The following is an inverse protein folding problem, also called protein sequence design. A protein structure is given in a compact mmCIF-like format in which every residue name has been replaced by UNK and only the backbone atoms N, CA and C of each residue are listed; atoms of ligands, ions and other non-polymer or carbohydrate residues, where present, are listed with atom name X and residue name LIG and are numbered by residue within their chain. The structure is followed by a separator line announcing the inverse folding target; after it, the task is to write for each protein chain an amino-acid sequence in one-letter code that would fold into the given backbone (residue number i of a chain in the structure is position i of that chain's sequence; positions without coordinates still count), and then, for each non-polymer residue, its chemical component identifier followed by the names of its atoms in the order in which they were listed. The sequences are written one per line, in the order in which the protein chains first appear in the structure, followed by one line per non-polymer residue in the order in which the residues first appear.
data_IF_536560782768
#
_entry.id   IF_536560782768
#
_cell.length_a   1.000
_cell.length_b   1.000
_cell.length_c   1.000
_cell.angle_alpha   90.00
_cell.angle_beta   90.00
_cell.angle_gamma   90.00
#
_symmetry.space_group_name_H-M   'P 1'
#
loop_
_entity.id
_entity.type
_entity.pdbx_description
1 polymer ?
#
# COMPACT_ATOMS: atom_id res chain seq x y z
N UNK A 1 0.59 -9.77 4.51
CA UNK A 1 0.29 -11.04 3.81
C UNK A 1 0.63 -12.22 4.60
N UNK A 2 -0.26 -13.50 5.14
CA UNK A 2 0.30 -14.30 5.36
C UNK A 2 1.01 -15.79 4.72
N UNK A 3 2.16 -15.99 4.70
CA UNK A 3 2.43 -16.61 4.27
C UNK A 3 1.82 -18.22 3.90
N UNK A 4 0.77 -18.41 4.86
CA UNK A 4 0.29 -19.55 5.12
C UNK A 4 -0.88 -19.71 4.10
N UNK A 5 -1.77 -18.36 3.85
CA UNK A 5 -2.63 -18.21 2.85
C UNK A 5 -1.92 -18.95 0.99
N UNK A 6 -0.87 -18.54 0.72
CA UNK A 6 -0.12 -18.62 -0.19
C UNK A 6 0.26 -19.85 -0.44
N UNK A 7 0.57 -20.54 0.97
CA UNK A 7 0.75 -22.39 0.69
C UNK A 7 -0.39 -23.09 0.92
N UNK A 8 -1.89 -22.44 1.34
CA UNK A 8 -2.77 -23.22 0.86
C UNK A 8 -3.20 -22.96 -0.18
N UNK A 9 -3.27 -21.94 -0.84
CA UNK A 9 -3.43 -22.20 -2.59
C UNK A 9 -2.43 -22.94 -2.95
N UNK A 10 -1.43 -22.67 -3.34
CA UNK A 10 -0.85 -23.73 -3.86
C UNK A 10 -0.94 -25.03 -3.67
N UNK A 11 -1.35 -25.47 -2.04
CA UNK A 11 -1.70 -26.88 -2.11
C UNK A 11 -3.03 -27.39 -2.64
N UNK A 12 -3.95 -26.36 -2.66
CA UNK A 12 -4.95 -26.31 -3.70
C UNK A 12 -5.31 -26.20 -5.21
N UNK A 13 -4.12 -26.29 -5.89
CA UNK A 13 -4.25 -25.41 -6.86
C UNK A 13 -3.97 -26.30 -8.27
N UNK A 14 -4.79 -26.51 -9.09
CA UNK A 14 -4.73 -27.70 -10.28
C UNK A 14 -4.03 -27.05 -11.48
N UNK A 15 -3.00 -27.33 -12.06
CA UNK A 15 -2.43 -27.06 -13.43
C UNK A 15 -2.60 -28.09 -14.96
N UNK A 16 -2.95 -27.68 -16.14
CA UNK A 16 -3.17 -28.28 -16.99
C UNK A 16 -1.47 -28.46 -18.03
N UNK A 17 -0.72 -28.10 -17.50
CA UNK A 17 0.78 -27.42 -17.56
C UNK A 17 1.13 -29.07 -17.48
N UNK A 18 1.89 -29.59 -18.37
CA UNK A 18 2.16 -31.00 -18.92
C UNK A 18 1.28 -31.93 -18.51
N UNK A 19 0.12 -31.40 -18.48
CA UNK A 19 -1.00 -32.67 -18.06
C UNK A 19 -1.28 -33.14 -19.43
N UNK A 20 -1.51 -34.67 -19.51
CA UNK A 20 -2.19 -35.29 -20.88
C UNK A 20 -3.41 -35.38 -20.78
N UNK A 21 -4.12 -35.77 -22.24
CA UNK A 21 -5.80 -35.66 -22.34
C UNK A 21 -6.45 -36.09 -21.21
N UNK A 22 -5.86 -37.03 -20.50
CA UNK A 22 -6.83 -37.80 -19.73
C UNK A 22 -7.24 -36.78 -18.65
N UNK A 23 -5.88 -36.41 -17.94
CA UNK A 23 -6.03 -35.05 -16.81
C UNK A 23 -6.60 -34.08 -17.25
N UNK A 24 -6.50 -33.45 -18.61
CA UNK A 24 -7.60 -32.49 -18.84
C UNK A 24 -8.85 -32.40 -19.32
N UNK A 25 -9.24 -33.53 -19.44
CA UNK A 25 -10.52 -33.81 -19.35
C UNK A 25 -11.42 -34.20 -17.76
N UNK A 26 -10.37 -34.69 -17.04
CA UNK A 26 -10.64 -34.93 -15.12
C UNK A 26 -10.80 -33.73 -15.00
N UNK A 27 -9.86 -32.45 -15.00
CA UNK A 27 -10.00 -31.32 -14.50
C UNK A 27 -11.40 -30.33 -15.06
N UNK A 28 -11.34 -30.85 -16.29
CA UNK A 28 -12.37 -29.84 -16.97
C UNK A 28 -14.08 -30.34 -16.78
N UNK A 29 -14.09 -31.90 -16.19
CA UNK A 29 -15.12 -32.51 -15.71
C UNK A 29 -15.50 -32.36 -13.93
N UNK A 30 -14.07 -31.78 -13.40
CA UNK A 30 -14.70 -31.55 -11.88
C UNK A 30 -15.11 -30.22 -11.45
N UNK A 31 -14.85 -29.31 -12.69
CA UNK A 31 -14.69 -27.91 -12.95
C UNK A 31 -16.13 -27.70 -13.17
N UNK A 32 -16.37 -28.75 -14.03
CA UNK A 32 -17.93 -28.50 -14.65
C UNK A 32 -19.42 -29.36 -13.62
N UNK A 33 -18.86 -30.01 -12.52
CA UNK A 33 -19.27 -30.66 -11.05
C UNK A 33 -19.33 -29.50 -9.99
N UNK A 34 -18.26 -28.40 -10.46
CA UNK A 34 -18.90 -27.16 -9.30
C UNK A 34 -17.37 -27.39 -8.26
N UNK A 35 -16.51 -28.57 -8.12
CA UNK A 35 -15.55 -28.65 -7.76
C UNK A 35 -14.01 -28.23 -7.35
N UNK A 36 -13.88 -27.62 -8.78
CA UNK A 36 -13.15 -26.89 -9.29
C UNK A 36 -13.61 -25.61 -9.63
N UNK A 37 -12.75 -24.53 -9.33
CA UNK A 37 -12.91 -22.98 -10.25
C UNK A 37 -11.87 -23.12 -11.32
N UNK A 38 -12.11 -22.31 -12.35
CA UNK A 38 -11.50 -22.21 -13.19
C UNK A 38 -10.93 -20.31 -13.11
N UNK A 39 -9.63 -20.29 -12.21
CA UNK A 39 -8.74 -19.04 -12.38
C UNK A 39 -8.05 -18.39 -13.16
N UNK A 40 -7.40 -18.99 -14.37
CA UNK A 40 -7.00 -19.31 -15.60
C UNK A 40 -6.51 -19.60 -16.37
N UNK A 41 -6.45 -19.61 -17.63
CA UNK A 41 -6.52 -20.71 -18.59
C UNK A 41 -5.73 -21.95 -18.40
N UNK A 42 -6.12 -22.97 -18.29
CA UNK A 42 -5.69 -24.14 -17.57
C UNK A 42 -5.10 -24.12 -16.49
N UNK A 43 -5.52 -23.43 -15.52
CA UNK A 43 -5.07 -23.57 -13.96
C UNK A 43 -6.80 -23.31 -13.17
N UNK A 44 -6.60 -24.43 -12.34
CA UNK A 44 -7.89 -24.70 -11.48
C UNK A 44 -7.47 -24.15 -9.83
N UNK A 45 -8.37 -24.24 -9.29
CA UNK A 45 -8.48 -23.86 -7.40
C UNK A 45 -9.59 -24.66 -7.07
N UNK A 46 -9.34 -25.71 -6.13
CA UNK A 46 -10.74 -26.19 -5.13
C UNK A 46 -11.84 -25.32 -4.77
N UNK A 47 -13.14 -25.75 -5.26
CA UNK A 47 -13.91 -24.44 -4.77
C UNK A 47 -14.08 -24.10 -3.16
N UNK A 48 -14.00 -25.33 -2.92
CA UNK A 48 -13.83 -25.13 -0.95
C UNK A 48 -12.73 -24.30 -0.34
N UNK A 49 -11.70 -24.64 -1.56
CA UNK A 49 -10.53 -23.64 -0.70
C UNK A 49 -11.18 -22.12 -0.72
N UNK A 50 -11.53 -21.75 -1.98
CA UNK A 50 -12.40 -20.24 -1.80
C UNK A 50 -13.44 -20.04 -1.17
N UNK A 51 -14.42 -20.35 -1.20
CA UNK A 51 -15.22 -20.27 0.23
C UNK A 51 -14.74 -20.53 1.77
N UNK A 52 -14.32 -21.37 1.71
CA UNK A 52 -13.71 -21.17 3.06
C UNK A 52 -12.68 -20.08 3.98
N UNK A 53 -12.48 -18.93 2.95
CA UNK A 53 -11.50 -17.96 3.45
C UNK A 53 -12.59 -16.78 3.38
N UNK A 54 -11.99 -15.91 4.70
CA UNK A 54 -13.13 -14.62 5.08
C UNK A 54 -12.80 -14.03 3.96
N UNK A 55 -11.79 -14.08 2.66
CA UNK A 55 -11.85 -13.28 1.81
C UNK A 55 -11.35 -14.31 0.46
N UNK A 56 -13.07 -14.37 0.05
CA UNK A 56 -12.51 -15.16 -1.24
C UNK A 56 -12.06 -14.35 -2.47
N UNK A 57 -11.92 -12.94 -2.95
CA UNK A 57 -11.60 -12.17 -3.74
C UNK A 57 -10.00 -12.00 -3.71
N UNK A 58 -9.51 -12.14 -2.50
CA UNK A 58 -8.04 -11.70 -2.15
C UNK A 58 -7.45 -13.87 -2.51
N UNK A 59 -7.82 -14.36 -2.15
CA UNK A 59 -7.73 -16.32 -2.65
C UNK A 59 -7.80 -16.04 -4.24
N UNK A 60 -8.56 -15.73 -5.13
CA UNK A 60 -8.80 -15.63 -6.29
C UNK A 60 -7.73 -14.70 -6.89
N UNK A 61 -7.38 -13.42 -6.26
CA UNK A 61 -6.01 -12.68 -6.73
C UNK A 61 -4.94 -13.25 -6.76
N UNK A 62 -4.43 -13.93 -5.51
CA UNK A 62 -3.45 -14.72 -5.16
C UNK A 62 -3.29 -15.87 -6.39
N UNK A 63 -4.17 -16.29 -6.06
CA UNK A 63 -4.06 -17.69 -7.95
C UNK A 63 -3.86 -17.35 -8.63
N UNK A 64 -4.64 -16.50 -9.16
CA UNK A 64 -4.47 -15.75 -10.73
C UNK A 64 -2.95 -15.31 -10.79
N UNK A 65 -1.75 -14.85 -9.86
CA UNK A 65 -1.02 -14.38 -9.38
C UNK A 65 0.07 -15.72 -9.94
N UNK A 66 -0.15 -16.61 -8.84
CA UNK A 66 0.55 -18.05 -8.93
C UNK A 66 0.18 -18.37 -10.50
N UNK A 67 -0.65 -18.39 -10.71
CA UNK A 67 -1.07 -19.09 -12.30
C UNK A 67 -0.73 -18.24 -13.65
N UNK A 68 -0.45 -16.68 -13.15
CA UNK A 68 0.30 -16.32 -14.80
C UNK A 68 1.85 -16.38 -14.30
N UNK A 69 2.65 -16.28 -13.35
CA UNK A 69 4.09 -16.53 -13.28
C UNK A 69 4.16 -18.21 -13.53
N UNK A 70 3.52 -19.07 -13.11
CA UNK A 70 3.63 -20.29 -13.37
C UNK A 70 3.73 -20.66 -15.14
N UNK A 71 2.88 -20.23 -16.13
CA UNK A 71 2.70 -19.91 -17.17
C UNK A 71 3.63 -18.75 -17.85
N UNK A 72 4.14 -17.80 -17.22
CA UNK A 72 5.05 -16.64 -17.71
C UNK A 72 5.87 -16.45 -16.91
N UNK A 73 7.01 -17.07 -16.70
CA UNK A 73 8.13 -17.25 -15.73
C UNK A 73 8.77 -16.03 -15.71
N UNK A 74 8.64 -15.01 -16.50
CA UNK A 74 9.07 -13.79 -17.15
C UNK A 74 8.57 -12.70 -16.92
N UNK A 75 7.56 -12.69 -16.55
CA UNK A 75 6.13 -11.58 -15.64
C UNK A 75 6.50 -11.80 -13.76
N UNK A 76 6.96 -10.66 -13.63
CA UNK A 76 6.93 -10.50 -12.23
C UNK A 76 5.61 -9.11 -11.94
N UNK A 77 5.06 -9.51 -10.61
CA UNK A 77 4.47 -8.58 -9.64
C UNK A 77 4.87 -7.16 -9.70
N UNK A 78 4.55 -5.93 -9.57
CA UNK A 78 5.12 -4.81 -9.98
C UNK A 78 4.19 -3.85 -9.34
N UNK A 79 3.74 -2.44 -9.39
CA UNK A 79 3.35 -1.40 -9.16
C UNK A 79 2.61 -1.65 -7.97
N UNK A 80 1.31 -1.36 -7.57
CA UNK A 80 0.43 -1.35 -6.72
C UNK A 80 -0.38 -2.92 -6.69
N UNK A 81 -0.22 -4.12 -6.91
CA UNK A 81 -0.12 -5.55 -6.81
C UNK A 81 1.04 -5.61 -5.91
N UNK A 82 2.30 -5.24 -6.19
CA UNK A 82 3.41 -5.66 -5.53
C UNK A 82 3.47 -4.81 -4.40
N UNK A 83 2.99 -3.31 -3.96
CA UNK A 83 2.30 -2.91 -3.08
C UNK A 83 1.43 -3.38 -1.88
N UNK A 84 0.38 -4.01 -2.57
CA UNK A 84 -0.15 -4.63 -2.19
C UNK A 84 0.17 -6.25 -1.43
N UNK A 85 0.70 -6.94 -2.40
CA UNK A 85 2.11 -8.46 -1.21
C UNK A 85 2.16 -7.88 -0.40
N UNK A 86 3.18 -6.56 -0.47
CA UNK A 86 3.97 -6.09 0.63
C UNK A 86 3.32 -5.64 1.99
N UNK A 87 1.81 -5.35 1.96
CA UNK A 87 0.92 -4.77 2.60
C UNK A 87 0.90 -3.29 3.05
N UNK A 88 1.72 -2.82 2.03
CA UNK A 88 1.33 -1.58 1.98
C UNK A 88 0.07 -0.34 1.26
N UNK A 89 0.01 0.65 1.85
CA UNK A 89 -1.47 0.65 2.27
C UNK A 89 -1.82 1.10 0.28
N UNK A 90 -2.96 0.65 -0.32
CA UNK A 90 -3.74 1.57 -0.94
C UNK A 90 -4.59 2.35 -0.78
N UNK A 91 -5.40 3.13 -1.01
CA UNK A 91 -6.34 3.64 -1.26
C UNK A 91 -7.74 3.36 -1.88
N UNK A 92 -7.34 3.15 -2.85
CA UNK A 92 -7.80 2.06 -3.81
C UNK A 92 -7.90 0.91 -4.21
N UNK A 93 -9.04 -0.08 -4.59
CA UNK A 93 -8.62 -1.62 -5.54
C UNK A 93 -7.99 -1.36 -6.90
N UNK A 94 -6.92 -1.94 -7.59
CA UNK A 94 -6.17 -1.95 -8.32
C UNK A 94 -6.77 -3.33 -9.19
N UNK A 95 -6.80 -3.55 -10.45
CA UNK A 95 -6.25 -4.46 -11.59
C UNK A 95 -4.70 -5.26 -11.02
N UNK A 96 -4.85 -6.13 -11.26
CA UNK A 96 -3.66 -7.22 -11.42
C UNK A 96 -2.50 -6.18 -12.29
N UNK A 97 -1.43 -6.07 -11.42
CA UNK A 97 -0.14 -5.36 -12.31
C UNK A 97 1.06 -6.13 -12.35
N UNK A 98 1.55 -6.14 -13.44
CA UNK A 98 2.79 -7.31 -13.91
C UNK A 98 3.32 -6.30 -14.45
N UNK A 99 5.01 -6.83 -14.30
CA UNK A 99 5.51 -6.06 -15.10
C UNK A 99 7.01 -7.44 -15.96
N UNK A 100 6.84 -7.30 -17.64
CA UNK A 100 7.82 -8.24 -18.22
C UNK A 100 9.16 -7.86 -18.07
N UNK A 101 10.26 -8.80 -17.81
CA UNK A 101 11.72 -8.65 -17.68
C UNK A 101 12.03 -9.37 -18.99
N UNK A 102 11.16 -10.06 -19.97
CA UNK A 102 11.51 -9.76 -21.46
C UNK A 102 11.61 -9.22 -22.06
N UNK A 103 12.69 -9.06 -23.66
CA UNK A 103 12.83 -8.16 -23.99
C UNK A 103 11.11 -8.15 -25.57
N UNK A 104 10.68 -9.60 -25.56
CA UNK A 104 9.72 -9.59 -26.08
C UNK A 104 8.43 -8.30 -25.70
N UNK A 105 7.58 -8.03 -27.15
CA UNK A 105 5.87 -7.31 -26.70
C UNK A 105 4.98 -8.30 -25.34
N UNK A 106 4.89 -7.80 -24.07
CA UNK A 106 4.13 -8.19 -23.54
C UNK A 106 2.90 -8.28 -24.55
N UNK A 107 1.62 -9.39 -24.16
CA UNK A 107 0.58 -9.57 -24.88
C UNK A 107 -0.55 -9.25 -23.50
N UNK A 108 -1.86 -8.98 -24.23
CA UNK A 108 -2.88 -9.07 -22.74
C UNK A 108 -3.03 -10.73 -22.51
N UNK A 109 -3.36 -10.94 -21.38
CA UNK A 109 -3.78 -12.11 -20.94
C UNK A 109 -4.98 -11.83 -20.18
N UNK A 110 -5.91 -12.56 -20.97
CA UNK A 110 -7.31 -12.80 -20.57
C UNK A 110 -7.39 -13.30 -19.05
N UNK A 111 -8.25 -13.35 -18.18
CA UNK A 111 -8.34 -14.07 -16.91
C UNK A 111 -9.92 -14.22 -16.95
N UNK A 112 -10.34 -15.74 -16.65
CA UNK A 112 -11.91 -15.62 -17.04
C UNK A 112 -13.15 -15.13 -15.73
N UNK A 113 -13.79 -15.15 -15.91
CA UNK A 113 -15.37 -14.64 -14.94
C UNK A 113 -15.08 -15.53 -14.04
N UNK A 114 -15.66 -15.51 -12.92
CA UNK A 114 -15.34 -16.80 -11.83
C UNK A 114 -17.03 -16.19 -11.19
N UNK A 115 -17.40 -17.71 -11.28
CA UNK A 115 -19.01 -17.60 -10.25
C UNK A 115 -18.40 -19.07 -9.39
N UNK A 116 -19.17 -19.21 -8.16
CA UNK A 116 -18.18 -20.05 -7.03
C UNK A 116 -19.65 -19.72 -5.76
N UNK A 117 -20.80 -20.15 -6.28
CA UNK A 117 -21.82 -19.97 -4.88
C UNK A 117 -22.34 -18.25 -4.93
N UNK A 118 -21.95 -17.54 -3.74
CA UNK A 118 -22.19 -16.28 -4.40
C UNK A 118 -21.50 -15.37 -4.33
N UNK A 119 -19.98 -16.08 -4.81
CA UNK A 119 -19.11 -15.12 -5.57
C UNK A 119 -19.23 -15.11 -6.81
N UNK A 120 -19.26 -13.91 -7.29
CA UNK A 120 -18.84 -13.17 -8.41
C UNK A 120 -17.59 -12.43 -8.90
N UNK A 121 -16.67 -12.69 -9.86
CA UNK A 121 -15.25 -12.03 -10.09
C UNK A 121 -15.47 -11.76 -11.54
N UNK A 122 -15.84 -10.59 -12.30
CA UNK A 122 -15.62 -10.38 -13.62
C UNK A 122 -14.35 -10.87 -13.78
N UNK A 123 -14.89 -11.13 -15.69
CA UNK A 123 -13.19 -11.26 -16.73
C UNK A 123 -12.63 -10.10 -16.34
N UNK A 124 -10.89 -10.13 -16.09
CA UNK A 124 -10.22 -9.11 -16.63
C UNK A 124 -8.99 -9.59 -17.60
N UNK A 125 -8.64 -8.22 -17.89
CA UNK A 125 -7.44 -8.51 -19.27
C UNK A 125 -6.40 -8.08 -18.09
N UNK A 126 -5.16 -9.01 -17.64
CA UNK A 126 -3.92 -8.61 -17.55
C UNK A 126 -3.59 -7.63 -18.58
N UNK A 127 -2.72 -6.55 -18.55
CA UNK A 127 -2.00 -6.12 -19.28
C UNK A 127 -0.21 -5.88 -18.91
N UNK A 128 0.42 -6.87 -18.93
CA UNK A 128 2.06 -6.59 -18.49
C UNK A 128 2.52 -5.73 -19.31
N UNK A 129 3.26 -4.80 -18.45
CA UNK A 129 3.60 -3.50 -18.73
C UNK A 129 5.28 -3.98 -18.81
N UNK A 130 6.08 -2.79 -19.73
CA UNK A 130 7.49 -3.23 -19.51
C UNK A 130 7.87 -1.98 -18.86
N UNK A 131 9.19 -2.48 -18.31
CA UNK A 131 9.99 -2.07 -17.35
C UNK A 131 9.88 -0.61 -17.08
N UNK A 132 9.88 0.32 -16.39
CA UNK A 132 10.08 1.90 -16.44
C UNK A 132 11.06 2.30 -16.92
N UNK A 133 11.54 3.09 -17.73
CA UNK A 133 12.72 3.80 -17.85
C UNK A 133 13.98 2.74 -17.78
N UNK A 134 13.57 1.57 -18.76
CA UNK A 134 14.76 0.41 -19.85
C UNK A 134 15.49 0.21 -18.78
N UNK A 135 14.75 0.05 -17.20
CA UNK A 135 16.03 -0.70 -16.12
C UNK A 135 15.03 -1.78 -16.11
N UNK A 136 15.51 -3.02 -16.39
CA UNK A 136 15.48 -4.21 -15.49
C UNK A 136 14.94 -4.16 -14.33
N UNK A 137 13.63 -4.16 -13.38
CA UNK A 137 13.31 -4.04 -12.24
C UNK A 137 14.86 -5.20 -11.45
N UNK A 138 14.98 -4.80 -10.42
CA UNK A 138 15.77 -6.15 -9.35
C UNK A 138 13.56 -6.89 -8.92
N UNK A 139 14.52 -7.77 -8.54
CA UNK A 139 13.53 -9.12 -8.50
C UNK A 139 13.67 -9.37 -6.96
N UNK A 140 13.02 -9.35 -6.22
CA UNK A 140 12.71 -10.57 -4.99
C UNK A 140 11.61 -11.62 -5.06
N UNK A 141 11.66 -12.81 -4.32
CA UNK A 141 11.31 -13.87 -3.89
C UNK A 141 10.18 -13.33 -2.83
N UNK A 142 8.98 -13.19 -2.99
CA UNK A 142 8.08 -12.81 -2.10
C UNK A 142 7.40 -13.80 -1.43
N UNK A 143 6.66 -14.19 -0.36
CA UNK A 143 5.80 -15.67 -0.11
C UNK A 143 5.14 -16.53 -1.31
N UNK A 144 5.47 -17.90 -0.68
CA UNK A 144 5.05 -18.87 -1.61
C UNK A 144 5.24 -18.82 -3.29
N UNK A 145 7.02 -18.50 -3.31
CA UNK A 145 6.82 -18.31 -4.53
C UNK A 145 6.98 -17.20 -5.39
N UNK A 146 6.33 -16.20 -5.27
CA UNK A 146 5.58 -15.61 -5.96
C UNK A 146 6.92 -14.00 -6.77
N UNK A 147 7.32 -14.52 -7.33
CA UNK A 147 8.32 -13.02 -8.09
C UNK A 147 8.28 -12.05 -8.16
N UNK A 148 8.41 -10.83 -7.34
CA UNK A 148 7.98 -9.31 -7.52
C UNK A 148 9.12 -8.32 -7.65
N UNK A 149 8.98 -7.33 -7.71
CA UNK A 149 9.74 -5.74 -7.54
C UNK A 149 10.06 -5.96 -6.35
N UNK A 150 11.16 -5.30 -6.19
CA UNK A 150 12.04 -4.68 -4.64
C UNK A 150 11.16 -3.92 -4.17
N UNK A 151 11.44 -3.30 -3.15
CA UNK A 151 10.45 -2.32 -2.12
C UNK A 151 10.75 -0.99 -3.16
N UNK A 152 11.97 -0.67 -3.05
CA UNK A 152 12.24 0.65 -3.72
C UNK A 152 11.52 0.77 -5.54
N UNK A 153 11.91 -0.41 -6.17
CA UNK A 153 11.08 -0.73 -7.51
C UNK A 153 9.58 -0.32 -7.60
N UNK A 154 9.25 -1.16 -6.17
CA UNK A 154 7.85 -1.34 -6.47
C UNK A 154 7.42 0.65 -5.50
N UNK A 155 7.74 1.12 -5.12
CA UNK A 155 7.56 2.66 -4.58
C UNK A 155 7.93 3.32 -6.06
N UNK A 156 8.84 3.14 -6.92
CA UNK A 156 8.92 3.78 -7.69
C UNK A 156 8.06 3.60 -9.24
N UNK A 157 7.52 2.24 -9.18
CA UNK A 157 6.39 2.20 -10.24
C UNK A 157 5.05 2.46 -9.64
N UNK A 158 4.86 2.66 -8.47
CA UNK A 158 3.69 3.35 -7.57
C UNK A 158 3.84 4.77 -7.64
N UNK A 159 4.64 5.48 -7.74
CA UNK A 159 4.66 6.83 -8.04
C UNK A 159 4.86 7.56 -9.18
N UNK A 160 5.23 6.65 -10.38
CA UNK A 160 4.98 6.81 -12.13
C UNK A 160 3.46 6.56 -12.48
N UNK A 161 3.13 5.76 -11.76
CA UNK A 161 1.63 4.95 -11.84
C UNK A 161 0.22 5.56 -11.56
N UNK A 162 0.21 5.62 -10.05
CA UNK A 162 -0.86 5.96 -9.41
C UNK A 162 -1.03 7.43 -9.64
N UNK A 163 -2.58 8.61 -9.25
CA UNK A 163 -2.07 9.34 -8.92
C UNK A 163 -1.41 10.08 -7.39
N UNK A 164 -1.39 11.41 -7.45
CA UNK A 164 -0.66 11.62 -6.33
C UNK A 164 -0.92 11.37 -5.25
N UNK A 165 -2.30 11.77 -4.96
CA UNK A 165 -2.33 11.36 -3.46
C UNK A 165 -1.85 9.69 -2.79
N UNK A 166 -2.88 9.26 -3.64
CA UNK A 166 -2.02 7.24 -3.27
C UNK A 166 -0.82 6.88 -3.81
N UNK A 167 0.39 7.70 -4.32
CA UNK A 167 1.20 7.73 -4.97
C UNK A 167 2.37 8.16 -3.45
N UNK A 168 1.54 9.22 -3.22
CA UNK A 168 2.24 9.85 -1.73
C UNK A 168 2.05 9.14 -0.47
N UNK A 169 0.71 8.60 -0.40
CA UNK A 169 0.77 6.84 0.73
C UNK A 169 1.28 6.20 0.73
N UNK A 170 1.42 5.65 -0.60
CA UNK A 170 2.52 4.13 -0.65
C UNK A 170 4.30 4.72 -0.65
N UNK A 171 4.43 5.52 -1.15
CA UNK A 171 5.77 6.69 -0.46
C UNK A 171 6.65 6.86 0.57
N UNK A 172 5.29 7.27 1.75
CA UNK A 172 5.19 7.25 3.42
C UNK A 172 5.63 6.04 3.81
N UNK A 173 4.82 4.98 3.54
CA UNK A 173 4.66 3.73 3.93
C UNK A 173 5.84 2.90 3.53
N UNK A 174 6.24 3.13 2.03
CA UNK A 174 7.62 2.57 1.76
C UNK A 174 8.78 3.13 2.59
N UNK A 175 8.71 4.39 2.62
CA UNK A 175 9.69 5.02 3.22
C UNK A 175 10.16 4.85 4.49
N UNK A 176 8.92 4.15 5.30
CA UNK A 176 8.80 3.88 6.46
C UNK A 176 9.46 2.67 6.38
N UNK A 177 9.16 1.69 5.71
CA UNK A 177 10.00 0.38 6.08
C UNK A 177 11.01 0.45 5.53
N UNK A 178 11.89 1.21 4.35
CA UNK A 178 13.36 1.57 4.03
C UNK A 178 14.11 2.35 5.38
N UNK A 179 13.79 3.12 5.70
CA UNK A 179 13.94 3.74 6.81
C UNK A 179 13.95 2.79 8.52
N UNK A 180 13.09 2.25 8.39
CA UNK A 180 13.04 1.30 9.47
C UNK A 180 12.68 2.35 10.50
N UNK A 181 11.42 3.05 9.84
CA UNK A 181 11.49 4.50 11.14
C UNK A 181 11.08 3.89 12.52
N UNK A 182 11.83 4.50 13.60
CA UNK A 182 11.63 4.50 14.84
C UNK A 182 11.36 5.68 15.42
N UNK A 183 10.41 6.58 16.12
CA UNK A 183 10.08 7.78 16.83
C UNK A 183 11.00 7.87 17.82
N UNK A 184 11.28 7.05 18.69
CA UNK A 184 12.54 7.60 19.87
C UNK A 184 13.77 7.20 19.68
N UNK A 185 14.07 6.79 17.63
CA UNK A 185 15.48 7.13 17.10
C UNK A 185 15.18 7.91 15.63
N UNK A 186 14.27 9.02 16.37
CA UNK A 186 14.22 9.94 15.30
C UNK A 186 15.45 10.47 14.12
N UNK A 187 16.41 10.42 14.73
CA UNK A 187 18.22 11.71 14.00
C UNK A 187 18.47 10.11 12.78
N UNK A 188 18.70 9.11 13.99
CA UNK A 188 19.08 7.97 13.03
C UNK A 188 17.86 7.87 11.68
N UNK A 189 16.24 7.45 12.47
CA UNK A 189 15.52 7.36 11.14
C UNK A 189 15.62 8.45 10.00
N UNK A 190 15.46 9.92 10.31
CA UNK A 190 15.46 10.88 9.59
C UNK A 190 16.86 10.41 8.94
N UNK A 191 18.04 10.56 9.50
CA UNK A 191 19.19 10.28 8.23
C UNK A 191 19.06 8.98 7.32
N UNK A 192 18.37 8.01 7.86
CA UNK A 192 18.02 6.50 6.50
C UNK A 192 16.96 7.12 5.39
N UNK A 193 15.92 7.59 6.39
CA UNK A 193 15.03 7.99 5.41
C UNK A 193 15.56 9.28 3.95
N UNK A 194 16.38 10.06 4.81
CA UNK A 194 17.29 10.48 3.59
C UNK A 194 18.04 10.21 2.32
N UNK A 195 19.05 9.16 2.96
CA UNK A 195 19.64 8.42 2.41
C UNK A 195 18.76 7.53 1.18
N UNK A 196 17.83 6.83 1.47
CA UNK A 196 16.92 5.79 0.73
C UNK A 196 15.84 7.17 -0.06
N UNK A 197 15.30 8.19 0.18
CA UNK A 197 14.64 9.32 -0.72
C UNK A 197 15.74 9.77 -1.54
N UNK A 198 16.85 9.65 -1.27
CA UNK A 198 18.01 10.55 -2.30
C UNK A 198 18.30 9.12 -3.59
N UNK A 199 18.49 8.22 -2.92
CA UNK A 199 18.18 6.42 -3.91
C UNK A 199 17.05 6.50 -4.76
N UNK A 200 16.38 6.45 -4.41
CA UNK A 200 14.72 6.28 -4.86
C UNK A 200 14.83 7.69 -6.14
N UNK A 201 15.22 9.02 -5.60
CA UNK A 201 14.88 10.07 -6.65
C UNK A 201 16.28 9.93 -7.76
N UNK A 202 17.59 9.37 -7.24
CA UNK A 202 18.31 8.85 -8.48
C UNK A 202 17.62 7.98 -9.58
N UNK A 203 16.91 6.75 -8.59
CA UNK A 203 16.19 6.05 -9.70
C UNK A 203 15.58 6.27 -10.61
N UNK A 204 14.82 7.48 -10.38
CA UNK A 204 13.76 8.10 -11.21
C UNK A 204 14.68 9.19 -12.37
N UNK A 205 16.08 9.38 -12.27
CA UNK A 205 16.34 9.77 -13.12
C UNK A 205 16.57 9.23 -14.65
N UNK A 206 16.86 10.23 -15.62
CA UNK A 206 15.91 10.42 -17.06
C UNK A 206 15.74 9.17 -17.62
N UNK A 207 14.74 8.32 -17.40
CA UNK A 207 14.20 7.64 -18.32
C UNK A 207 13.09 7.85 -19.47
N UNK A 208 12.85 8.19 -20.32
CA UNK A 208 12.43 9.02 -21.57
C UNK A 208 10.94 8.45 -21.47
N UNK A 209 10.38 8.80 -20.24
CA UNK A 209 8.76 8.59 -19.89
C UNK A 209 8.39 10.05 -19.69
N UNK A 210 7.18 10.49 -19.98
CA UNK A 210 6.65 11.78 -20.00
C UNK A 210 6.55 12.78 -19.45
N UNK A 211 7.23 13.88 -19.30
CA UNK A 211 7.47 14.69 -18.16
C UNK A 211 6.49 15.15 -17.50
N UNK A 212 5.47 14.77 -17.65
CA UNK A 212 4.30 14.94 -16.49
C UNK A 212 4.76 13.90 -15.13
N UNK A 213 4.25 12.58 -15.60
CA UNK A 213 4.58 11.34 -14.94
C UNK A 213 5.90 11.52 -13.81
N UNK A 214 7.05 11.71 -14.67
CA UNK A 214 8.12 11.78 -13.73
C UNK A 214 8.33 12.82 -12.83
N UNK A 215 7.73 14.23 -13.42
CA UNK A 215 7.45 15.33 -12.37
C UNK A 215 6.54 15.02 -10.98
N UNK A 216 5.40 14.53 -11.22
CA UNK A 216 4.91 13.97 -9.96
C UNK A 216 5.40 13.19 -9.26
N UNK A 217 6.01 11.81 -9.67
CA UNK A 217 6.90 11.31 -9.26
C UNK A 217 7.88 11.75 -7.68
N UNK A 218 8.36 12.28 -8.83
CA UNK A 218 9.73 13.62 -8.20
C UNK A 218 9.12 14.15 -6.87
N UNK A 219 8.34 14.88 -7.20
CA UNK A 219 7.18 15.65 -6.13
C UNK A 219 6.91 14.54 -5.12
N UNK A 220 6.56 13.67 -5.37
CA UNK A 220 6.01 12.96 -4.04
C UNK A 220 7.05 12.10 -3.36
N UNK A 221 7.91 11.90 -4.05
CA UNK A 221 9.06 11.30 -3.65
C UNK A 221 10.02 12.47 -2.74
N UNK A 222 10.04 13.23 -3.27
CA UNK A 222 10.77 14.46 -2.46
C UNK A 222 9.77 15.19 -1.40
N UNK A 223 8.64 15.00 -1.27
CA UNK A 223 7.88 15.39 0.00
C UNK A 223 7.22 14.20 0.93
N UNK A 224 6.91 12.91 0.60
CA UNK A 224 6.91 11.93 1.11
C UNK A 224 7.72 11.49 2.60
N UNK A 225 6.80 11.37 3.45
CA UNK A 225 8.06 11.47 4.97
C UNK A 225 7.94 10.01 5.46
N UNK A 226 8.90 9.56 6.33
CA UNK A 226 8.53 8.24 6.80
C UNK A 226 7.67 8.02 8.12
N UNK A 227 7.76 9.83 8.74
CA UNK A 227 7.07 9.27 10.18
C UNK A 227 6.00 9.22 10.15
N UNK A 228 4.91 9.29 8.99
CA UNK A 228 3.72 8.65 8.90
C UNK A 228 3.58 7.25 9.21
N UNK A 229 2.92 7.06 10.10
CA UNK A 229 2.63 5.44 11.05
C UNK A 229 0.86 4.82 10.01
N UNK A 230 0.58 5.26 9.28
CA UNK A 230 -0.28 5.31 8.71
C UNK A 230 -0.98 5.96 7.39
N UNK A 231 -2.13 5.31 6.71
CA UNK A 231 -2.78 5.87 5.59
C UNK A 231 -3.00 7.17 5.98
N UNK A 232 -4.23 7.39 7.06
CA UNK A 232 -4.59 8.48 6.98
C UNK A 232 -3.65 9.67 7.58
N UNK A 233 -2.81 9.34 8.44
CA UNK A 233 -1.62 10.27 8.64
C UNK A 233 -0.59 10.66 7.20
N UNK A 234 -0.67 9.49 6.49
CA UNK A 234 0.02 10.04 5.13
C UNK A 234 -0.77 11.39 4.43
N UNK A 235 -1.91 10.27 4.18
CA UNK A 235 -3.46 11.40 3.02
C UNK A 235 -3.37 12.84 4.07
N UNK A 236 -3.34 12.98 5.55
CA UNK A 236 -3.43 14.00 5.81
C UNK A 236 -2.62 15.61 5.04
N UNK A 237 -0.80 14.47 5.75
CA UNK A 237 0.53 15.03 5.44
C UNK A 237 0.09 15.37 3.94
N UNK A 238 -0.02 14.73 2.81
CA UNK A 238 -0.80 15.31 1.52
C UNK A 238 -1.36 15.91 1.31
N UNK A 239 -2.09 16.33 1.84
CA UNK A 239 -3.05 17.85 1.48
C UNK A 239 -2.61 18.61 2.68
N UNK A 240 -1.87 18.74 3.74
CA UNK A 240 -0.98 19.92 3.79
C UNK A 240 0.27 20.60 3.09
N UNK A 241 0.70 19.57 2.73
CA UNK A 241 1.96 20.09 1.79
C UNK A 241 1.17 20.71 0.25
N UNK A 242 0.60 20.07 0.42
CA UNK A 242 0.01 20.26 -1.45
C UNK A 242 -0.51 21.61 -1.23
N UNK A 243 -1.17 22.28 -0.09
CA UNK A 243 -1.80 23.38 -0.10
C UNK A 243 -0.51 24.28 0.23
N UNK A 244 0.70 23.72 -0.05
CA UNK A 244 1.88 24.70 0.34
C UNK A 244 1.97 25.23 1.64
N UNK A 245 1.64 24.65 2.53
CA UNK A 245 2.35 24.91 4.05
C UNK A 245 3.54 24.03 4.63
N UNK A 246 4.25 25.28 4.99
CA UNK A 246 5.47 25.18 5.42
C UNK A 246 5.95 24.74 7.08
N UNK A 247 7.29 24.08 7.12
CA UNK A 247 7.55 23.66 8.83
C UNK A 247 6.82 22.47 9.27
N UNK A 248 6.00 21.62 8.44
CA UNK A 248 5.53 20.80 8.79
C UNK A 248 6.68 19.50 9.48
N UNK A 249 6.43 19.10 10.35
CA UNK A 249 7.47 17.67 10.64
C UNK A 249 6.45 16.55 11.50
N UNK A 250 6.37 15.71 11.08
CA UNK A 250 6.08 13.71 11.53
C UNK A 250 6.53 13.40 12.88
N UNK A 251 5.81 12.97 13.52
CA UNK A 251 5.88 12.31 15.06
C UNK A 251 6.72 13.31 15.38
N UNK A 252 6.37 14.59 15.91
CA UNK A 252 7.32 15.33 16.37
C UNK A 252 7.10 15.01 17.63
N UNK A 253 8.15 15.38 18.52
CA UNK A 253 8.67 14.65 20.21
C UNK A 253 8.16 16.10 20.97
N UNK A 254 7.38 16.05 21.74
CA UNK A 254 6.93 16.80 22.88
C UNK A 254 7.38 15.97 24.24
N UNK A 255 8.23 16.66 25.34
CA UNK A 255 8.37 16.14 26.64
C UNK A 255 7.22 16.68 27.67
N UNK A 256 6.23 15.71 27.96
CA UNK A 256 5.28 16.86 28.95
C UNK A 256 5.06 15.52 30.27
N UNK A 257 5.15 16.02 31.47
CA UNK A 257 5.41 15.25 32.88
C UNK A 257 5.62 14.06 32.70
N UNK A 258 7.40 14.33 32.68
CA UNK A 258 8.52 13.41 32.02
C UNK A 258 7.93 12.02 31.39
N UNK A 259 7.07 12.74 30.60
CA UNK A 259 6.58 11.19 29.42
C UNK A 259 6.88 11.77 27.77
N UNK A 260 7.58 11.16 27.08
CA UNK A 260 7.19 11.52 25.34
C UNK A 260 6.17 11.43 25.21
N UNK A 261 5.48 12.36 24.26
CA UNK A 261 4.40 12.29 23.30
C UNK A 261 4.65 12.77 21.80
N UNK A 262 4.12 11.75 20.63
CA UNK A 262 4.47 12.24 19.64
C UNK A 262 3.46 13.03 18.36
N UNK A 263 2.85 13.91 17.99
CA UNK A 263 2.41 14.52 17.51
C UNK A 263 2.31 14.21 16.02
N UNK A 264 1.83 13.43 15.13
CA UNK A 264 1.18 12.98 13.99
C UNK A 264 1.74 14.03 12.49
N UNK A 265 1.31 15.08 12.69
CA UNK A 265 1.98 15.92 12.01
C UNK A 265 2.05 17.94 12.89
N UNK A 266 3.14 18.53 13.16
CA UNK A 266 3.36 19.27 13.52
C UNK A 266 3.61 20.55 12.89
N UNK A 267 3.23 21.89 13.22
CA UNK A 267 4.04 23.21 13.33
C UNK A 267 4.73 23.54 14.22
N UNK A 268 6.11 23.40 14.57
CA UNK A 268 6.84 23.63 15.74
C UNK A 268 6.90 25.12 15.74
N UNK A 269 7.00 25.97 15.43
CA UNK A 269 7.20 27.62 15.44
C UNK A 269 5.92 27.79 15.62
N UNK A 270 4.59 27.56 15.85
CA UNK A 270 3.23 27.65 15.81
C UNK A 270 2.53 26.98 17.31
N UNK A 271 3.56 25.80 17.47
CA UNK A 271 2.84 25.30 18.32
C UNK A 271 1.55 24.36 18.02
N UNK A 272 1.54 24.03 16.92
CA UNK A 272 0.33 23.86 15.88
C UNK A 272 0.19 22.53 16.11
N UNK A 273 -0.21 21.49 16.63
CA UNK A 273 -0.65 20.01 16.07
C UNK A 273 -1.41 19.42 15.23
N UNK A 274 -1.41 18.41 14.52
CA UNK A 274 -2.47 18.19 13.39
C UNK A 274 -2.53 16.44 13.58
N UNK A 275 -3.65 15.68 14.02
CA UNK A 275 -3.77 14.39 14.56
C UNK A 275 -4.78 13.77 13.24
N UNK A 276 -4.38 12.66 13.28
CA UNK A 276 -5.54 11.82 12.26
C UNK A 276 -5.94 10.76 13.55
N UNK A 277 -7.34 10.92 13.52
CA UNK A 277 -7.87 9.65 14.41
C UNK A 277 -8.75 9.03 13.39
N UNK A 278 -7.80 7.47 13.01
CA UNK A 278 -8.60 6.68 12.78
C UNK A 278 -9.16 6.05 13.80
N UNK A 279 -10.38 5.31 13.40
CA UNK A 279 -11.70 4.87 14.02
C UNK A 279 -11.15 3.11 15.14
N UNK A 280 -9.83 2.51 14.75
CA UNK A 280 -9.79 1.40 15.31
C UNK A 280 -8.77 1.44 16.31
N UNK A 281 -8.57 2.34 17.05
CA UNK A 281 -7.84 2.36 18.74
C UNK A 281 -9.04 1.76 19.58
N UNK A 282 -10.33 1.91 19.63
CA UNK A 282 -10.82 1.43 20.56
C UNK A 282 -11.19 -0.01 20.85
N UNK A 283 -10.78 -0.72 21.96
CA UNK A 283 -10.98 -2.30 22.21
C UNK A 283 -12.18 -2.61 22.07
N UNK A 284 -12.89 -3.72 22.29
CA UNK A 284 -14.56 -4.34 21.96
C UNK A 284 -15.03 -4.48 23.19
N UNK A 285 -14.36 -3.86 24.48
CA UNK A 285 -14.43 -4.00 25.88
C UNK A 285 -15.19 -2.25 26.48
N UNK A 286 -16.08 -2.33 26.85
CA UNK A 286 -16.49 -0.84 27.41
C UNK A 286 -15.47 0.13 28.48
N UNK A 287 -14.97 -0.65 29.34
CA UNK A 287 -13.98 -0.82 30.26
C UNK A 287 -12.78 -0.26 29.59
N UNK A 288 -12.02 -1.00 28.76
CA UNK A 288 -10.47 -0.35 27.80
C UNK A 288 -11.19 0.66 26.57
N UNK A 289 -12.52 1.23 26.33
CA UNK A 289 -13.34 2.36 25.37
C UNK A 289 -12.69 3.41 27.20
N UNK A 290 -13.17 3.52 28.07
CA UNK A 290 -13.28 4.58 28.83
C UNK A 290 -11.83 5.13 29.09
N UNK A 291 -10.65 3.79 29.90
CA UNK A 291 -9.79 4.04 29.55
C UNK A 291 -8.79 4.89 28.48
N UNK A 292 -8.81 3.99 27.89
CA UNK A 292 -8.43 4.77 25.99
C UNK A 292 -8.90 6.58 25.99
N UNK A 293 -10.20 6.82 26.14
CA UNK A 293 -10.72 8.18 26.17
C UNK A 293 -10.14 8.93 27.40
N UNK A 294 -10.05 8.57 28.65
CA UNK A 294 -9.18 9.25 29.59
C UNK A 294 -7.83 9.35 29.45
N UNK A 295 -7.12 8.38 28.75
CA UNK A 295 -5.37 8.58 28.41
C UNK A 295 -5.09 9.39 27.63
N UNK A 296 -6.33 9.53 26.39
CA UNK A 296 -6.08 10.59 25.50
C UNK A 296 -6.92 11.69 25.75
N UNK A 297 -7.52 12.19 26.82
CA UNK A 297 -8.05 13.58 27.63
C UNK A 297 -6.88 13.87 28.24
N UNK A 298 -6.01 13.43 28.44
CA UNK A 298 -4.93 13.44 29.73
C UNK A 298 -3.43 13.87 28.74
N UNK A 299 -4.00 13.42 27.78
CA UNK A 299 -2.48 13.55 26.94
C UNK A 299 -2.66 14.66 26.26
N UNK A 300 -4.11 15.16 25.70
CA UNK A 300 -3.88 16.58 25.05
C UNK A 300 -4.11 17.35 26.32
N UNK A 301 -4.65 17.40 27.22
CA UNK A 301 -4.60 18.18 28.54
C UNK A 301 -3.18 18.95 28.53
N UNK A 302 -1.71 17.77 28.51
CA UNK A 302 -0.58 17.67 28.40
C UNK A 302 0.10 18.38 27.72
N UNK A 303 -0.26 18.37 26.68
CA UNK A 303 -0.34 18.83 25.36
C UNK A 303 -0.31 20.83 24.92
N UNK A 304 -1.64 20.77 26.04
CA UNK A 304 -2.04 22.10 25.97
C UNK A 304 -1.46 22.79 26.91
N UNK A 305 -1.11 22.58 27.75
CA UNK A 305 -0.55 23.01 29.18
C UNK A 305 1.01 23.30 28.52
N UNK A 306 1.61 22.49 27.60
CA UNK A 306 2.45 23.02 26.59
C UNK A 306 2.32 24.51 25.80
N UNK A 307 1.11 25.05 25.56
CA UNK A 307 1.03 25.69 25.03
C UNK A 307 0.96 25.24 23.32
N UNK A 308 0.52 23.79 22.74
CA UNK A 308 0.26 23.24 21.84
C UNK A 308 -1.37 23.20 21.47
N UNK A 309 -1.36 23.89 20.21
CA UNK A 309 -2.70 23.80 19.59
C UNK A 309 -3.06 22.39 19.24
N UNK A 310 -3.83 21.72 19.72
CA UNK A 310 -4.15 20.41 18.55
C UNK A 310 -5.70 20.14 17.75
N UNK A 311 -5.26 20.01 16.68
CA UNK A 311 -6.67 19.80 15.61
C UNK A 311 -6.35 18.07 15.46
N UNK A 312 -7.91 17.44 15.15
CA UNK A 312 -7.98 16.11 15.25
C UNK A 312 -8.40 16.11 13.87
N UNK A 313 -8.51 15.27 12.82
CA UNK A 313 -9.23 14.99 11.42
C UNK A 313 -9.21 13.55 11.76
N UNK A 314 -10.25 13.28 11.14
CA UNK A 314 -11.12 11.80 10.55
C UNK A 314 -11.07 11.37 9.14
N UNK A 315 -11.34 10.46 8.66
CA UNK A 315 -11.57 9.97 7.61
C UNK A 315 -12.57 10.56 6.57
N UNK A 316 -13.54 11.05 7.30
CA UNK A 316 -14.68 12.17 6.78
C UNK A 316 -14.24 13.43 6.22
N UNK A 317 -13.27 14.13 7.07
CA UNK A 317 -12.89 15.12 6.98
C UNK A 317 -11.77 15.34 5.84
N UNK A 318 -11.27 13.97 5.86
CA UNK A 318 -9.88 14.39 4.20
C UNK A 318 -10.54 14.01 3.07
N UNK A 319 -12.27 13.99 3.11
CA UNK A 319 -13.00 14.06 1.86
C UNK A 319 -13.14 15.99 1.70
N UNK A 320 -12.64 16.50 1.96
CA UNK A 320 -13.20 18.27 2.01
C UNK A 320 -11.61 18.60 2.28
N UNK A 321 -10.77 18.16 1.44
CA UNK A 321 -9.12 18.87 1.92
C UNK A 321 -9.24 20.46 2.16
N UNK A 322 -9.86 21.57 1.89
CA UNK A 322 -10.07 22.92 1.66
C UNK A 322 -10.74 23.28 3.14
N UNK A 323 -11.43 22.50 3.43
CA UNK A 323 -11.62 22.75 4.98
C UNK A 323 -10.74 22.11 6.37
N UNK A 324 -10.18 21.07 5.68
CA UNK A 324 -8.76 20.96 6.66
C UNK A 324 -8.12 21.92 6.73
N UNK A 325 -7.30 22.38 5.68
CA UNK A 325 -6.22 23.54 5.20
C UNK A 325 -7.12 24.79 5.64
N UNK A 326 -8.01 25.13 5.40
CA UNK A 326 -8.76 26.73 5.93
C UNK A 326 -8.30 26.56 7.58
N UNK A 327 -8.94 25.78 8.35
CA UNK A 327 -8.89 25.15 10.34
C UNK A 327 -7.10 25.08 10.10
N UNK A 328 -6.42 24.85 9.16
CA UNK A 328 -4.88 24.70 9.74
C UNK A 328 -4.39 26.22 9.70
N UNK A 329 -5.29 26.93 8.51
CA UNK A 329 -5.11 28.43 8.55
C UNK A 329 -5.36 29.42 9.33
N UNK A 330 -6.17 29.16 9.44
CA UNK A 330 -7.17 29.90 10.96
C UNK A 330 -6.29 30.19 12.04
N UNK A 331 -5.40 28.71 12.28
CA UNK A 331 -4.64 28.45 13.72
C UNK A 331 -3.63 29.14 13.53
N UNK A 332 -2.97 29.24 12.11
CA UNK A 332 -1.30 30.19 12.21
C UNK A 332 -2.16 31.60 12.36
N UNK A 333 -2.84 31.99 11.42
CA UNK A 333 -3.53 33.66 11.91
C UNK A 333 -3.24 34.00 13.15
N UNK A 334 -3.94 33.37 14.68
CA UNK A 334 -3.81 32.87 15.76
C UNK A 334 -2.58 33.27 16.67
N UNK A 335 -1.67 32.94 16.13
CA UNK A 335 -0.38 32.73 16.69
C UNK A 335 0.87 33.84 16.62
#
# INVERSE_FOLDING_TARGET
MDAHTIYTIAAHAHSTTGANNTERRRLARRAQLGELVRIAPGYYLDAEAITAHSEPPVIVALARLLALQHKHPHLIVSGPTAAWLRGLPLLRQHPLHVTTVSDQHPRPIPLPEIHSGPLHIPAVTVRPHRPRGGRSPAMNRYDGDIMGATLEDTIIDCALALDREEAFVVACAGLHELARYRRFYRDDSRQREEHNRMRLLHMIAPSGQGTKHVTSARWVLTHADAGCDSAGESRLLYLLVQSGLQGLETQYPVLASNKWYFIDVAIPEHRIGIEFDGRGKYGSDIDSVHRSIEAEERRQRLLEAQGWRIRRFRWEALAHPEEVVAQIRALLERS
#
